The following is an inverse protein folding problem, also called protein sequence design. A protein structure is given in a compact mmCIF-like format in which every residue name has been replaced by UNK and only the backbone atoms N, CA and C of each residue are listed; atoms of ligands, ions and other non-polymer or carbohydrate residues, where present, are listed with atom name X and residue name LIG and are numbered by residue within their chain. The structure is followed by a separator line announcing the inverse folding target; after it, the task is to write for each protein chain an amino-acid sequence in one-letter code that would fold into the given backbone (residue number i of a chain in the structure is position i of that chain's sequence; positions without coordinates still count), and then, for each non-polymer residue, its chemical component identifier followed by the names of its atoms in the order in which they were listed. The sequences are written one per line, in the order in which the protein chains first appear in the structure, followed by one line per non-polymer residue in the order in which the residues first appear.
data_IF_876013621982
#
_entry.id   IF_876013621982
#
_cell.length_a   1.000
_cell.length_b   1.000
_cell.length_c   1.000
_cell.angle_alpha   90.00
_cell.angle_beta   90.00
_cell.angle_gamma   90.00
#
_symmetry.space_group_name_H-M   'P 1'
#
loop_
_entity.id
_entity.type
_entity.pdbx_description
1 polymer ?
#
# COMPACT_ATOMS: atom_id res chain seq x y z
N UNK A 1 -30.34 30.77 4.17
CA UNK A 1 -28.79 31.48 3.85
C UNK A 1 -28.49 30.46 3.51
N UNK A 2 -27.60 30.52 1.97
CA UNK A 2 -26.55 29.88 1.54
C UNK A 2 -25.41 30.47 2.50
N UNK A 3 -24.61 29.15 2.60
CA UNK A 3 -23.17 29.22 2.87
C UNK A 3 -22.63 30.53 1.95
N UNK A 4 -22.00 31.10 2.34
CA UNK A 4 -21.23 32.07 1.52
C UNK A 4 -19.76 30.90 1.24
N UNK A 5 -19.53 30.94 0.23
CA UNK A 5 -17.90 30.28 0.05
C UNK A 5 -16.93 31.23 0.43
N UNK A 6 -16.06 30.67 1.14
CA UNK A 6 -15.22 31.44 2.12
C UNK A 6 -14.08 31.66 0.39
N UNK A 7 -13.69 32.67 0.15
CA UNK A 7 -12.25 32.44 -0.63
C UNK A 7 -10.86 31.58 -0.45
N UNK A 8 -11.22 30.93 0.69
CA UNK A 8 -10.18 29.94 0.82
C UNK A 8 -10.92 28.79 0.09
N UNK A 9 -12.12 28.79 0.05
CA UNK A 9 -12.74 26.95 -0.59
C UNK A 9 -12.63 27.00 -1.88
N UNK A 10 -12.21 28.06 -2.64
CA UNK A 10 -12.42 27.90 -4.18
C UNK A 10 -11.30 26.78 -4.88
N UNK A 11 -11.14 25.78 -4.77
CA UNK A 11 -10.73 24.67 -5.26
C UNK A 11 -11.15 24.38 -7.05
N UNK A 12 -10.31 23.75 -7.99
CA UNK A 12 -10.37 23.02 -9.03
C UNK A 12 -9.11 22.53 -9.43
N UNK A 13 -8.84 21.10 -8.68
CA UNK A 13 -7.58 20.61 -8.54
C UNK A 13 -7.20 20.53 -10.39
N UNK A 14 -5.64 20.56 -10.26
CA UNK A 14 -5.21 20.14 -11.58
C UNK A 14 -4.94 18.46 -11.54
N UNK A 15 -5.32 18.70 -12.80
CA UNK A 15 -5.29 17.05 -13.46
C UNK A 15 -3.86 16.20 -12.87
N UNK A 16 -3.99 15.05 -12.49
CA UNK A 16 -2.93 14.33 -12.46
C UNK A 16 -1.89 13.84 -13.70
N UNK A 17 -2.13 14.24 -14.62
CA UNK A 17 -1.15 14.39 -15.78
C UNK A 17 -0.66 16.16 -16.25
N UNK A 18 -1.38 17.13 -15.67
CA UNK A 18 -1.00 18.27 -15.67
C UNK A 18 -0.28 18.86 -14.59
N UNK A 19 -0.24 18.09 -13.36
CA UNK A 19 0.60 17.92 -12.08
C UNK A 19 2.20 17.43 -12.05
N UNK A 20 2.01 15.73 -12.86
CA UNK A 20 2.99 15.09 -13.64
C UNK A 20 3.53 16.16 -14.25
N UNK A 21 2.62 17.50 -15.45
CA UNK A 21 3.79 17.64 -16.39
C UNK A 21 4.69 18.90 -15.58
N UNK A 22 4.11 19.40 -14.45
CA UNK A 22 4.18 20.40 -14.09
C UNK A 22 5.59 20.22 -13.51
N UNK A 23 5.88 19.03 -12.44
CA UNK A 23 6.84 18.66 -11.77
C UNK A 23 7.73 17.70 -12.42
N UNK A 24 8.06 16.97 -13.61
CA UNK A 24 8.82 16.72 -14.37
C UNK A 24 10.48 17.15 -14.42
N UNK A 25 9.71 18.75 -14.36
CA UNK A 25 11.24 19.54 -14.26
C UNK A 25 11.82 19.95 -12.65
N UNK A 26 10.79 19.46 -11.40
CA UNK A 26 11.71 18.94 -9.95
C UNK A 26 12.74 18.26 -10.00
N UNK A 27 13.90 18.82 -9.60
CA UNK A 27 15.50 18.78 -9.66
C UNK A 27 15.66 17.42 -8.58
N UNK A 28 14.51 17.16 -7.75
CA UNK A 28 14.42 16.32 -6.33
C UNK A 28 13.45 15.43 -6.79
N UNK A 29 13.15 14.19 -5.65
CA UNK A 29 12.51 13.74 -4.97
C UNK A 29 10.96 14.03 -4.99
N UNK A 30 9.48 13.76 -5.94
CA UNK A 30 8.34 14.26 -5.16
C UNK A 30 7.60 13.20 -5.69
N UNK A 31 6.55 13.41 -5.25
CA UNK A 31 5.51 12.58 -5.16
C UNK A 31 3.84 12.64 -5.38
N UNK A 32 2.93 11.90 -6.05
CA UNK A 32 1.52 12.61 -5.91
C UNK A 32 1.14 11.91 -4.50
N UNK A 33 0.58 12.46 -3.51
CA UNK A 33 0.26 12.56 -2.14
C UNK A 33 -1.48 12.35 -1.98
N UNK A 34 -1.55 12.10 -0.78
CA UNK A 34 -3.65 12.28 -0.30
C UNK A 34 -4.06 10.82 -1.37
N UNK A 35 -5.37 11.47 -1.59
CA UNK A 35 -6.44 10.93 -2.01
C UNK A 35 -5.92 9.89 -3.70
N UNK A 36 -5.29 10.87 -4.45
CA UNK A 36 -4.81 10.17 -5.92
C UNK A 36 -3.67 9.20 -5.15
N UNK A 37 -2.76 9.51 -4.66
CA UNK A 37 -1.50 8.36 -4.06
C UNK A 37 -2.42 7.06 -3.82
N UNK A 38 -4.04 7.29 -3.44
CA UNK A 38 -4.67 5.85 -2.78
C UNK A 38 -4.91 5.43 -4.12
N UNK A 39 -5.88 6.15 -4.62
CA UNK A 39 -5.82 5.15 -6.28
C UNK A 39 -5.09 4.97 -7.14
N UNK A 40 -3.54 5.67 -7.07
CA UNK A 40 -2.62 5.27 -8.14
C UNK A 40 -2.32 3.67 -7.53
N UNK A 41 -2.00 3.30 -6.09
CA UNK A 41 -1.78 2.46 -5.49
C UNK A 41 -2.96 1.20 -5.82
N UNK A 42 -4.56 1.43 -5.74
CA UNK A 42 -5.18 0.91 -6.42
C UNK A 42 -5.39 0.46 -7.54
N UNK A 43 -4.78 1.34 -9.03
CA UNK A 43 -5.03 1.12 -10.24
C UNK A 43 -6.40 1.63 -10.75
N UNK A 44 -7.37 2.23 -9.92
CA UNK A 44 -8.33 2.79 -10.73
C UNK A 44 -8.98 3.85 -9.54
N UNK A 45 -9.77 4.73 -9.92
CA UNK A 45 -10.39 6.25 -9.85
C UNK A 45 -11.94 4.70 -8.88
N UNK A 46 -12.39 5.55 -7.79
CA UNK A 46 -13.20 4.84 -6.90
C UNK A 46 -14.04 5.99 -5.88
N UNK A 47 -13.12 7.19 -5.84
CA UNK A 47 -14.11 8.67 -5.23
C UNK A 47 -13.32 9.49 -5.90
N UNK A 48 -14.33 10.59 -5.50
CA UNK A 48 -13.94 12.36 -6.00
C UNK A 48 -12.79 12.90 -4.92
N UNK A 49 -12.30 13.39 -5.36
CA UNK A 49 -11.08 14.55 -5.09
C UNK A 49 -11.01 15.64 -5.17
N UNK A 50 -11.37 16.86 -4.15
CA UNK A 50 -11.49 18.01 -3.71
C UNK A 50 -10.33 18.90 -4.14
N UNK A 51 -9.03 18.31 -4.07
CA UNK A 51 -7.91 18.71 -4.22
C UNK A 51 -7.05 17.73 -4.62
N UNK A 52 -5.54 18.36 -4.93
CA UNK A 52 -4.51 17.51 -5.79
C UNK A 52 -3.31 17.67 -4.96
N UNK A 53 -2.83 16.68 -4.18
CA UNK A 53 -1.30 17.01 -3.13
C UNK A 53 -0.53 16.43 -3.43
N UNK A 54 0.83 17.18 -3.72
CA UNK A 54 2.07 17.18 -4.10
C UNK A 54 3.08 16.95 -3.07
N UNK A 55 3.69 16.15 -2.22
CA UNK A 55 4.79 15.89 -1.48
C UNK A 55 6.11 16.04 -2.14
N UNK A 56 6.68 16.92 -1.15
CA UNK A 56 8.24 17.14 -1.44
C UNK A 56 8.77 16.99 -0.30
N UNK A 57 10.04 16.95 -0.30
CA UNK A 57 10.96 16.69 0.79
C UNK A 57 11.58 18.61 1.30
N UNK A 58 11.24 18.87 2.47
CA UNK A 58 11.50 20.52 2.98
C UNK A 58 12.68 20.81 2.98
N UNK A 59 13.96 20.19 2.54
CA UNK A 59 15.07 20.65 2.04
C UNK A 59 15.11 21.14 0.58
N UNK A 60 14.07 20.64 -0.36
CA UNK A 60 13.98 20.93 -1.67
C UNK A 60 12.86 21.96 -2.25
N UNK A 61 12.52 22.32 -0.94
CA UNK A 61 11.48 23.61 -0.79
C UNK A 61 11.20 24.75 -2.27
N UNK A 62 12.56 25.10 -1.95
CA UNK A 62 12.48 26.49 -2.81
C UNK A 62 12.82 26.28 -4.37
N UNK A 63 12.74 24.66 -4.90
CA UNK A 63 12.32 24.12 -6.14
C UNK A 63 11.31 24.38 -6.59
N UNK A 64 9.84 24.16 -5.54
CA UNK A 64 8.37 24.35 -5.99
C UNK A 64 8.58 25.83 -6.51
N UNK A 65 8.98 26.69 -6.02
CA UNK A 65 8.58 28.40 -6.40
C UNK A 65 9.04 28.27 -7.75
N UNK A 66 9.99 27.43 -8.60
CA UNK A 66 10.87 27.53 -9.56
C UNK A 66 10.23 26.75 -10.60
N UNK A 67 9.36 25.35 -10.32
CA UNK A 67 8.52 24.69 -11.44
C UNK A 67 7.23 25.35 -10.97
N UNK A 68 6.26 25.96 -10.73
CA UNK A 68 5.35 26.71 -10.22
C UNK A 68 5.70 28.54 -10.26
N UNK A 69 6.98 28.24 -11.35
CA UNK A 69 6.97 30.26 -11.38
C UNK A 69 5.84 31.31 -12.13
N UNK A 70 6.03 32.21 -11.67
CA UNK A 70 4.28 33.31 -11.98
C UNK A 70 3.23 32.31 -11.65
N UNK A 71 2.74 31.41 -10.86
CA UNK A 71 1.85 31.22 -9.69
C UNK A 71 2.10 31.59 -8.44
N UNK A 72 0.94 31.55 -7.91
CA UNK A 72 1.06 32.64 -6.42
C UNK A 72 0.93 30.88 -5.73
N UNK A 73 1.61 31.13 -4.46
CA UNK A 73 1.85 30.16 -3.25
C UNK A 73 1.74 30.67 -2.07
N UNK A 74 1.40 30.04 -1.48
CA UNK A 74 0.29 30.40 0.42
C UNK A 74 0.85 29.53 1.25
N UNK A 75 1.30 29.42 2.51
CA UNK A 75 1.81 28.71 3.60
C UNK A 75 0.69 28.95 4.24
N UNK A 76 0.21 27.75 4.79
CA UNK A 76 -1.06 27.70 5.82
C UNK A 76 -0.19 27.15 7.22
N UNK A 77 0.16 28.83 7.52
CA UNK A 77 0.96 28.76 9.04
C UNK A 77 -0.18 28.49 10.12
N UNK A 78 0.84 27.57 10.88
CA UNK A 78 -0.18 27.47 11.83
C UNK A 78 0.02 28.49 13.23
N UNK A 79 -1.29 28.42 14.57
CA UNK A 79 -2.27 28.47 14.29
C UNK A 79 -3.72 29.14 12.61
N UNK A 80 -3.33 28.53 11.73
CA UNK A 80 -4.66 28.60 11.01
C UNK A 80 -4.67 30.05 10.24
N UNK A 81 -3.74 30.51 9.66
CA UNK A 81 -3.56 31.98 8.95
C UNK A 81 -2.91 31.11 7.48
N UNK A 82 -3.55 31.39 6.03
CA UNK A 82 -2.48 31.51 5.01
C UNK A 82 -2.02 32.92 4.87
N UNK A 83 -0.87 32.97 5.08
CA UNK A 83 -0.07 33.52 4.15
C UNK A 83 0.38 33.81 2.68
N UNK A 84 0.90 34.70 2.57
CA UNK A 84 2.16 34.34 1.43
C UNK A 84 3.45 33.68 1.38
N UNK A 85 4.23 33.05 1.16
CA UNK A 85 5.00 32.50 0.65
C UNK A 85 6.16 33.44 -0.24
N UNK A 86 6.83 33.90 0.68
CA UNK A 86 7.66 34.88 -0.12
C UNK A 86 8.86 34.61 -1.07
N UNK A 87 9.00 34.71 -2.26
CA UNK A 87 9.85 34.57 -3.19
C UNK A 87 11.64 34.01 -2.97
N UNK A 88 11.88 33.31 -2.46
CA UNK A 88 13.38 32.78 -1.69
C UNK A 88 13.29 32.96 -0.32
N UNK A 89 11.58 32.72 0.47
CA UNK A 89 11.52 32.14 1.74
C UNK A 89 11.78 30.66 1.86
N UNK A 90 12.71 30.84 2.81
CA UNK A 90 12.66 29.02 3.21
C UNK A 90 11.97 29.22 4.55
N UNK A 91 10.61 28.12 4.45
CA UNK A 91 9.48 27.92 5.17
C UNK A 91 10.11 27.28 6.36
N UNK A 92 9.96 27.97 7.88
CA UNK A 92 10.85 27.02 9.06
C UNK A 92 9.57 25.60 9.02
N UNK A 93 10.53 24.90 10.56
CA UNK A 93 9.40 23.38 10.35
C UNK A 93 8.43 24.25 11.54
N UNK A 94 7.30 22.77 10.78
CA UNK A 94 5.88 23.25 11.23
C UNK A 94 4.90 23.97 10.09
N UNK A 95 5.58 24.40 9.21
CA UNK A 95 4.83 24.54 8.22
C UNK A 95 4.53 23.70 7.14
N UNK A 96 4.04 22.73 7.15
CA UNK A 96 3.75 21.50 5.90
C UNK A 96 2.96 22.14 4.60
N UNK A 97 1.93 22.56 4.63
CA UNK A 97 0.82 23.23 3.50
C UNK A 97 1.05 24.26 2.65
N UNK A 98 1.54 24.35 1.54
CA UNK A 98 1.58 25.22 0.99
C UNK A 98 -0.15 25.08 -0.51
N UNK A 99 -0.64 25.81 -0.87
CA UNK A 99 -1.74 26.13 -1.65
C UNK A 99 -1.28 26.80 -2.86
N UNK A 100 -1.18 26.57 -3.98
CA UNK A 100 -1.00 26.79 -4.72
C UNK A 100 -2.01 27.24 -6.22
N UNK A 101 -2.11 28.58 -6.87
CA UNK A 101 -2.85 28.88 -7.75
C UNK A 101 -2.44 29.85 -9.24
N UNK A 102 -2.64 29.71 -10.34
CA UNK A 102 -1.93 30.18 -11.56
C UNK A 102 -2.10 32.05 -11.28
N UNK A 103 -3.21 32.13 -10.57
CA UNK A 103 -3.62 33.88 -10.30
C UNK A 103 -4.57 34.16 -9.19
N UNK A 104 -4.01 35.18 -8.66
CA UNK A 104 -4.69 36.01 -7.74
C UNK A 104 -5.79 35.78 -7.57
N UNK A 105 -6.61 36.02 -8.38
CA UNK A 105 -8.66 35.67 -8.32
C UNK A 105 -8.54 34.36 -8.69
N UNK A 106 -7.91 33.56 -8.91
CA UNK A 106 -8.07 32.27 -9.70
C UNK A 106 -8.61 31.30 -8.25
N UNK A 107 -8.83 29.97 -8.97
CA UNK A 107 -8.94 28.60 -8.02
C UNK A 107 -7.72 28.52 -7.50
N UNK A 108 -7.66 27.68 -6.46
CA UNK A 108 -6.65 26.40 -5.83
C UNK A 108 -6.30 25.03 -6.79
N UNK A 109 -4.93 25.30 -6.93
CA UNK A 109 -4.62 23.97 -8.18
C UNK A 109 -4.30 23.30 -7.73
N UNK A 110 -3.38 23.30 -6.73
CA UNK A 110 -2.20 22.27 -6.20
C UNK A 110 -2.14 22.64 -4.44
N UNK A 111 -1.81 21.74 -3.86
CA UNK A 111 -0.69 21.69 -2.47
C UNK A 111 -0.41 21.19 -2.71
N UNK A 112 0.81 21.63 -1.82
CA UNK A 112 2.22 21.07 -2.11
C UNK A 112 2.66 20.92 -0.49
N UNK A 113 3.27 19.50 -0.07
CA UNK A 113 3.18 19.23 1.09
C UNK A 113 4.82 19.25 1.43
N UNK A 114 5.27 19.60 2.68
CA UNK A 114 6.73 19.34 2.92
C UNK A 114 6.90 18.20 3.95
N UNK A 115 7.32 17.15 3.49
CA UNK A 115 8.20 16.15 4.45
C UNK A 115 9.31 16.22 4.97
N UNK A 116 9.43 16.07 6.02
CA UNK A 116 10.73 15.82 6.95
C UNK A 116 11.81 14.70 6.39
N UNK A 117 13.19 15.16 6.61
CA UNK A 117 13.73 13.99 6.55
C UNK A 117 15.50 14.21 7.25
N UNK A 118 15.77 13.12 7.63
CA UNK A 118 16.98 13.41 8.08
C UNK A 118 17.91 12.82 7.58
N UNK A 119 18.81 13.22 6.57
CA UNK A 119 19.70 12.90 5.61
C UNK A 119 19.18 11.86 4.39
N UNK A 120 19.40 10.69 4.48
CA UNK A 120 18.57 10.03 3.81
C UNK A 120 17.06 9.17 4.45
N UNK A 121 16.99 9.48 5.15
CA UNK A 121 15.50 9.30 6.19
C UNK A 121 14.84 9.72 5.97
N UNK A 122 13.10 10.01 5.83
CA UNK A 122 11.96 10.48 5.88
C UNK A 122 11.73 9.85 7.49
N UNK A 123 11.06 11.02 8.02
CA UNK A 123 10.70 11.40 9.50
C UNK A 123 9.24 11.79 9.37
N UNK A 124 8.53 11.33 10.03
CA UNK A 124 7.14 11.61 9.91
C UNK A 124 6.87 12.93 11.12
N UNK A 125 6.29 13.79 10.27
CA UNK A 125 5.57 15.08 11.22
C UNK A 125 5.11 14.55 12.46
N UNK A 126 4.44 13.34 12.41
CA UNK A 126 3.39 13.20 13.18
C UNK A 126 4.09 12.50 14.48
N UNK A 127 5.31 12.04 14.33
CA UNK A 127 5.75 10.91 15.49
C UNK A 127 7.77 10.80 15.01
N UNK A 128 8.37 11.40 15.29
CA UNK A 128 9.75 11.36 14.90
C UNK A 128 10.15 10.32 15.14
N UNK A 129 10.34 9.17 15.86
CA UNK A 129 9.89 8.07 15.97
C UNK A 129 9.93 7.21 15.19
N UNK A 130 9.04 7.49 14.08
CA UNK A 130 8.69 6.75 12.78
C UNK A 130 9.65 7.34 11.83
N UNK A 131 10.47 6.08 11.18
CA UNK A 131 11.36 6.54 10.02
C UNK A 131 11.24 5.83 9.22
N UNK A 132 11.98 6.09 7.72
CA UNK A 132 11.98 4.61 6.72
C UNK A 132 12.78 5.95 5.57
N UNK A 133 13.37 4.89 4.82
CA UNK A 133 14.15 5.26 4.15
C UNK A 133 13.61 6.33 2.89
N UNK A 134 14.14 7.91 2.70
CA UNK A 134 13.36 8.35 1.53
C UNK A 134 13.44 7.37 0.04
N UNK A 135 14.16 6.70 -0.21
CA UNK A 135 13.85 5.78 -1.66
C UNK A 135 12.92 4.74 -1.53
N UNK A 136 12.36 4.61 -0.01
CA UNK A 136 11.37 3.49 -0.16
C UNK A 136 9.67 4.47 0.54
N UNK A 137 9.79 5.54 0.15
CA UNK A 137 8.30 6.48 0.55
C UNK A 137 7.68 6.81 -0.86
N UNK A 138 7.96 5.97 -2.21
CA UNK A 138 7.14 6.17 -3.00
C UNK A 138 7.63 5.25 -3.72
N UNK A 139 6.57 5.19 -4.57
CA UNK A 139 6.23 4.00 -6.28
C UNK A 139 6.15 4.87 -7.10
N UNK A 140 6.36 4.32 -8.66
CA UNK A 140 5.64 4.42 -9.49
C UNK A 140 5.14 3.28 -9.82
N UNK A 141 3.99 3.45 -10.08
CA UNK A 141 2.94 2.37 -11.31
C UNK A 141 3.25 2.49 -12.35
N UNK A 142 2.29 1.35 -13.32
CA UNK A 142 2.02 1.48 -14.46
C UNK A 142 2.27 2.74 -15.40
N UNK A 143 1.19 4.03 -14.72
CA UNK A 143 1.37 5.05 -15.41
C UNK A 143 2.74 5.91 -15.22
N UNK A 144 3.76 5.22 -14.59
CA UNK A 144 5.32 6.08 -14.69
C UNK A 144 5.03 7.58 -13.56
N UNK A 145 4.04 7.78 -12.95
CA UNK A 145 3.90 8.92 -12.26
C UNK A 145 4.22 8.50 -10.13
N UNK A 146 5.11 9.58 -10.17
CA UNK A 146 5.51 8.90 -8.83
C UNK A 146 4.56 9.39 -7.61
N UNK A 147 3.84 8.48 -6.23
CA UNK A 147 2.97 8.20 -5.71
C UNK A 147 3.72 8.16 -4.03
N UNK A 148 3.24 8.79 -2.97
CA UNK A 148 3.82 8.21 -1.65
C UNK A 148 2.98 6.79 -1.19
N UNK A 149 3.91 6.13 -0.75
CA UNK A 149 3.44 4.85 -0.51
C UNK A 149 2.40 4.60 0.33
N UNK A 150 0.94 4.25 -0.15
CA UNK A 150 -0.29 3.78 0.44
C UNK A 150 0.04 3.41 2.19
N UNK A 151 0.13 2.97 2.23
CA UNK A 151 0.97 2.95 3.86
C UNK A 151 1.16 4.20 4.66
N UNK A 152 1.91 4.94 4.17
CA UNK A 152 2.17 6.36 4.77
C UNK A 152 1.38 7.47 4.73
N UNK A 153 0.55 7.09 3.83
CA UNK A 153 -0.94 7.56 3.28
C UNK A 153 -1.69 7.85 4.63
N UNK A 154 -1.66 6.44 4.91
CA UNK A 154 -2.99 5.75 5.81
C UNK A 154 -2.48 6.05 7.08
N UNK A 155 -1.07 6.26 6.98
CA UNK A 155 -0.29 6.74 8.64
C UNK A 155 -1.00 8.21 8.83
N UNK A 156 -0.73 9.03 7.58
CA UNK A 156 -1.22 10.47 8.14
C UNK A 156 -3.17 10.35 8.72
N UNK A 157 -3.56 9.68 7.51
CA UNK A 157 -5.64 9.55 7.63
C UNK A 157 -5.98 9.27 8.53
N UNK A 158 -4.76 8.31 9.61
CA UNK A 158 -5.20 7.82 11.38
C UNK A 158 -5.79 8.50 12.20
N UNK A 159 -4.90 9.83 12.29
CA UNK A 159 -5.19 10.42 13.29
C UNK A 159 -6.46 11.35 13.72
N UNK A 160 -7.41 11.82 12.72
CA UNK A 160 -8.56 12.04 12.38
C UNK A 160 -9.61 11.49 11.42
N UNK A 161 -9.71 10.25 11.57
CA UNK A 161 -10.14 9.64 10.38
C UNK A 161 -11.74 9.90 10.21
N UNK A 162 -11.66 10.39 8.88
CA UNK A 162 -13.15 11.29 9.05
C UNK A 162 -13.73 9.65 7.53
N UNK A 163 -15.13 9.70 7.43
CA UNK A 163 -15.57 8.46 6.49
C UNK A 163 -14.89 8.52 5.43
N UNK A 164 -13.87 9.26 4.22
CA UNK A 164 -13.50 9.17 3.05
C UNK A 164 -11.73 8.76 3.21
N UNK A 165 -11.51 8.70 4.64
CA UNK A 165 -10.13 7.64 5.23
C UNK A 165 -10.53 6.81 5.34
N UNK A 166 -11.62 6.18 6.13
CA UNK A 166 -11.96 4.75 5.90
C UNK A 166 -12.27 4.28 4.76
N UNK A 167 -12.63 4.59 3.93
CA UNK A 167 -13.00 4.08 2.32
C UNK A 167 -11.34 4.38 1.75
N UNK A 168 -10.84 4.77 1.79
CA UNK A 168 -8.98 4.84 1.19
C UNK A 168 -8.96 3.76 2.03
N UNK A 169 -8.48 3.20 3.28
CA UNK A 169 -8.22 2.23 4.63
C UNK A 169 -8.68 0.85 3.37
N UNK A 170 -10.03 0.88 3.50
CA UNK A 170 -10.33 -0.35 3.10
C UNK A 170 -10.38 -0.91 1.50
N UNK A 171 -10.02 0.20 0.38
CA UNK A 171 -9.72 0.50 -0.89
C UNK A 171 -8.13 -0.16 -1.06
N UNK A 172 -7.54 0.06 -0.01
CA UNK A 172 -5.98 -0.30 -0.19
C UNK A 172 -5.28 -1.60 0.82
N UNK A 173 -6.03 -1.84 1.87
CA UNK A 173 -5.71 -2.95 2.65
C UNK A 173 -5.77 -3.94 1.89
N UNK A 174 -6.62 -4.81 0.97
CA UNK A 174 -6.07 -6.03 0.13
C UNK A 174 -4.79 -5.69 -0.40
N UNK A 175 -4.37 -5.00 -1.16
CA UNK A 175 -3.32 -4.60 -1.76
C UNK A 175 -1.92 -4.30 -1.21
N UNK A 176 -1.71 -4.41 0.28
CA UNK A 176 -0.88 -4.10 1.49
C UNK A 176 -0.39 -5.02 1.45
N UNK A 177 1.14 -5.76 0.75
CA UNK A 177 1.77 -6.76 1.66
C UNK A 177 1.67 -6.83 3.20
N UNK A 178 2.36 -8.25 3.68
CA UNK A 178 2.19 -7.84 5.05
C UNK A 178 3.39 -7.34 5.84
N UNK A 179 4.28 -6.98 5.20
CA UNK A 179 5.23 -6.35 5.89
C UNK A 179 4.52 -5.04 6.09
N UNK A 180 4.63 -4.06 4.80
CA UNK A 180 3.52 -3.14 4.98
C UNK A 180 2.09 -2.92 5.54
N UNK A 181 1.51 -4.11 6.22
CA UNK A 181 0.56 -3.72 6.55
C UNK A 181 1.13 -4.23 8.52
N UNK A 182 1.91 -4.78 8.64
CA UNK A 182 2.79 -4.94 10.12
C UNK A 182 3.41 -3.13 10.57
N UNK A 183 3.57 -2.78 9.37
CA UNK A 183 4.51 -1.46 9.66
C UNK A 183 3.78 -0.74 10.17
N UNK A 184 2.79 -0.63 9.24
CA UNK A 184 1.00 0.31 9.54
C UNK A 184 0.64 -0.10 11.15
N UNK A 185 0.49 -1.01 10.88
CA UNK A 185 0.15 -1.85 12.46
C UNK A 185 1.25 -0.95 13.85
N UNK A 186 2.00 -1.02 13.30
CA UNK A 186 3.26 -0.76 14.65
C UNK A 186 3.41 0.56 14.64
N UNK A 187 3.18 1.37 13.26
CA UNK A 187 3.14 3.08 13.28
C UNK A 187 1.78 3.97 14.15
N UNK A 188 0.72 2.74 14.21
CA UNK A 188 -0.54 2.95 15.08
C UNK A 188 -1.00 2.50 16.58
N UNK A 189 -1.58 3.73 16.77
CA UNK A 189 -1.54 3.50 18.46
C UNK A 189 -2.52 1.44 18.53
N UNK A 190 -1.97 1.03 19.58
CA UNK A 190 -3.07 -0.35 19.93
C UNK A 190 -4.17 -0.60 20.03
N UNK A 191 -4.48 0.79 19.77
CA UNK A 191 -6.31 0.75 20.27
C UNK A 191 -6.75 1.62 19.29
N UNK A 192 -5.81 1.62 17.70
CA UNK A 192 -6.65 2.24 16.85
C UNK A 192 -7.86 1.39 15.92
N UNK A 193 -8.90 1.56 15.52
CA UNK A 193 -10.10 1.00 14.98
C UNK A 193 -9.54 -0.07 13.67
N UNK A 194 -7.95 0.46 13.24
CA UNK A 194 -7.46 -0.79 12.05
C UNK A 194 -6.67 -1.55 12.44
N UNK A 195 -7.04 -1.83 13.49
CA UNK A 195 -5.43 -2.65 14.36
C UNK A 195 -5.69 -3.98 13.75
N UNK A 196 -7.55 -4.26 14.11
CA UNK A 196 -7.69 -5.70 13.83
C UNK A 196 -7.96 -5.94 12.42
N UNK A 197 -7.91 -5.30 11.48
CA UNK A 197 -8.08 -5.30 10.27
C UNK A 197 -6.23 -5.20 9.32
N UNK A 198 -5.37 -4.67 10.32
CA UNK A 198 -3.94 -4.94 10.00
C UNK A 198 -3.38 -5.83 9.57
N UNK A 199 -3.86 -6.25 11.41
CA UNK A 199 -3.39 -7.50 11.67
C UNK A 199 -4.13 -8.74 12.44
N UNK A 200 -5.17 -9.21 11.97
CA UNK A 200 -6.42 -10.16 12.47
C UNK A 200 -5.36 -11.07 13.44
N UNK A 201 -6.38 -11.09 14.68
CA UNK A 201 -5.68 -11.90 15.48
C UNK A 201 -5.76 -13.90 15.33
N UNK A 202 -6.55 -13.63 14.35
CA UNK A 202 -7.29 -15.22 13.80
C UNK A 202 -5.79 -15.32 12.60
N UNK A 203 -5.00 -16.50 12.41
CA UNK A 203 -4.97 -16.80 11.12
C UNK A 203 -4.82 -18.52 11.14
N UNK A 204 -4.84 -19.01 9.62
CA UNK A 204 -4.15 -20.09 9.35
C UNK A 204 -2.82 -20.59 9.98
N UNK A 205 -3.17 -21.55 10.95
CA UNK A 205 -1.77 -22.28 11.47
C UNK A 205 -1.55 -23.66 10.67
N UNK A 206 -2.55 -24.33 10.32
CA UNK A 206 -2.70 -25.50 10.21
C UNK A 206 -3.51 -26.00 9.29
N UNK A 207 -3.57 -26.87 7.87
CA UNK A 207 -4.36 -27.27 6.94
C UNK A 207 -3.96 -28.76 6.85
N UNK A 208 -4.78 -29.40 6.69
CA UNK A 208 -4.82 -30.95 6.64
C UNK A 208 -5.50 -30.96 5.76
N UNK A 209 -5.05 -31.70 4.43
CA UNK A 209 -5.96 -32.53 3.29
C UNK A 209 -5.62 -34.30 3.60
N UNK A 210 -6.38 -34.68 3.28
CA UNK A 210 -6.52 -36.50 3.59
C UNK A 210 -6.85 -36.89 2.05
N UNK A 211 -5.78 -37.20 1.42
CA UNK A 211 -5.19 -38.05 0.21
C UNK A 211 -5.62 -39.55 -0.01
N UNK A 212 -7.18 -39.20 -0.98
CA UNK A 212 -6.81 -41.27 -1.47
C UNK A 212 -5.56 -41.35 -2.17
N UNK A 213 -4.93 -40.84 -2.66
CA UNK A 213 -3.77 -40.95 -3.43
C UNK A 213 -2.64 -39.77 -2.85
N UNK A 214 -1.51 -40.27 -2.10
CA UNK A 214 -1.19 -39.11 -0.92
C UNK A 214 0.33 -38.89 -1.99
N UNK A 215 0.72 -39.92 -2.64
CA UNK A 215 2.30 -39.82 -3.32
C UNK A 215 1.39 -38.72 -4.96
N UNK A 216 -0.07 -39.04 -5.21
CA UNK A 216 0.06 -37.79 -6.44
C UNK A 216 -0.01 -36.36 -5.93
N UNK A 217 -0.63 -36.71 -4.42
CA UNK A 217 -0.55 -35.08 -4.27
C UNK A 217 0.66 -34.63 -3.68
N UNK A 218 1.00 -35.04 -2.91
CA UNK A 218 2.27 -34.90 -2.83
C UNK A 218 3.25 -34.19 -3.80
N UNK A 219 3.46 -34.81 -4.97
CA UNK A 219 4.09 -34.40 -6.18
C UNK A 219 3.82 -33.45 -6.89
N UNK A 220 2.22 -33.32 -6.98
CA UNK A 220 1.32 -32.01 -7.47
C UNK A 220 1.59 -30.83 -6.74
N UNK A 221 1.90 -31.06 -5.32
CA UNK A 221 1.89 -29.34 -4.84
C UNK A 221 3.16 -29.13 -4.52
N UNK A 222 3.97 -30.21 -4.44
CA UNK A 222 5.66 -30.10 -4.71
C UNK A 222 6.01 -29.04 -5.84
N UNK A 223 5.31 -29.96 -7.49
CA UNK A 223 5.65 -29.40 -8.66
C UNK A 223 4.96 -28.12 -8.54
N UNK A 224 4.27 -27.29 -7.59
CA UNK A 224 3.87 -26.06 -7.42
C UNK A 224 4.93 -24.72 -6.36
N UNK A 225 6.40 -25.83 -6.15
CA UNK A 225 6.96 -25.24 -5.26
C UNK A 225 6.89 -25.07 -4.04
N UNK A 226 6.33 -26.37 -3.31
CA UNK A 226 6.23 -26.15 -1.73
C UNK A 226 6.73 -27.01 -1.70
N UNK A 227 7.89 -27.23 -0.92
CA UNK A 227 8.60 -28.05 -0.15
C UNK A 227 8.30 -28.54 1.24
N UNK A 228 8.11 -29.89 0.81
CA UNK A 228 7.48 -31.10 1.54
C UNK A 228 8.69 -31.74 2.68
N UNK A 229 8.46 -32.11 3.67
CA UNK A 229 8.94 -33.01 4.68
C UNK A 229 8.01 -34.79 5.01
N UNK A 230 8.54 -35.53 4.73
CA UNK A 230 8.18 -36.62 5.61
C UNK A 230 8.02 -36.65 7.00
N UNK A 231 7.24 -36.92 7.56
CA UNK A 231 6.33 -36.53 9.07
C UNK A 231 5.96 -37.85 9.75
N UNK A 232 5.94 -38.40 11.07
CA UNK A 232 5.29 -38.82 11.54
C UNK A 232 5.01 -38.80 13.03
N UNK A 233 3.70 -38.75 13.19
CA UNK A 233 3.48 -38.47 14.89
C UNK A 233 2.81 -39.43 15.27
N UNK A 234 3.81 -39.56 16.78
CA UNK A 234 3.77 -40.91 17.29
C UNK A 234 3.21 -42.18 16.71
N UNK A 235 2.35 -43.13 17.11
CA UNK A 235 1.60 -44.63 16.01
C UNK A 235 0.94 -43.67 15.20
N UNK A 236 0.96 -42.52 14.21
CA UNK A 236 0.32 -42.38 13.37
C UNK A 236 0.80 -42.56 11.90
N UNK A 237 0.01 -42.23 11.01
CA UNK A 237 0.37 -42.33 9.77
C UNK A 237 1.64 -41.54 9.40
N UNK A 238 2.93 -41.91 8.24
CA UNK A 238 3.88 -41.26 7.53
C UNK A 238 3.22 -40.66 6.96
N UNK A 239 3.45 -38.92 7.13
CA UNK A 239 2.67 -38.14 6.09
C UNK A 239 3.32 -36.85 5.46
N UNK A 240 3.55 -35.83 4.64
CA UNK A 240 3.95 -34.86 4.34
C UNK A 240 3.80 -33.31 4.76
N UNK A 241 4.39 -33.11 5.26
CA UNK A 241 4.01 -31.22 6.12
C UNK A 241 5.21 -30.10 4.85
N UNK A 242 4.41 -29.06 4.61
CA UNK A 242 4.61 -28.24 4.16
C UNK A 242 5.06 -26.73 5.39
N UNK A 243 5.68 -26.05 5.08
CA UNK A 243 5.56 -25.00 6.37
C UNK A 243 6.38 -23.88 5.25
N UNK A 244 5.17 -22.49 5.15
CA UNK A 244 4.90 -21.22 4.44
C UNK A 244 6.09 -20.58 5.66
N UNK A 245 6.45 -19.37 4.53
CA UNK A 245 7.00 -18.51 5.24
C UNK A 245 6.75 -17.51 6.86
N UNK A 246 5.25 -17.89 6.65
CA UNK A 246 4.71 -16.90 7.71
C UNK A 246 4.10 -17.91 8.89
N UNK A 247 4.96 -19.02 8.88
CA UNK A 247 4.38 -20.24 9.64
C UNK A 247 3.65 -21.22 9.53
N UNK A 248 2.55 -20.67 8.59
CA UNK A 248 1.57 -21.60 8.46
C UNK A 248 2.03 -23.32 7.65
N UNK A 249 1.43 -24.46 8.40
CA UNK A 249 1.66 -25.64 7.61
C UNK A 249 0.37 -26.39 6.69
N UNK A 250 0.91 -26.68 5.57
CA UNK A 250 -0.10 -27.51 4.82
C UNK A 250 0.69 -29.27 5.13
N UNK A 251 -0.16 -29.91 5.91
CA UNK A 251 0.11 -31.18 5.72
C UNK A 251 -1.01 -32.21 4.92
N UNK A 252 -0.50 -33.03 4.53
CA UNK A 252 -1.11 -34.37 3.24
C UNK A 252 -0.89 -35.02 4.16
N UNK A 253 -2.20 -36.22 4.55
CA UNK A 253 -2.29 -37.53 5.05
C UNK A 253 -3.09 -38.62 4.26
N UNK A 254 -2.36 -39.70 4.10
CA UNK A 254 -3.38 -40.52 3.89
C UNK A 254 -5.08 -40.74 4.33
N UNK A 255 -5.73 -40.67 3.49
CA UNK A 255 -7.16 -40.80 4.07
C UNK A 255 -7.68 -41.79 5.24
N UNK A 256 -6.93 -43.09 4.71
CA UNK A 256 -7.59 -44.17 5.98
C UNK A 256 -8.99 -44.78 5.66
N UNK A 257 -9.30 -45.41 6.46
CA UNK A 257 -11.32 -45.56 6.41
C UNK A 257 -11.97 -44.19 6.98
N UNK A 258 -11.66 -43.22 6.83
CA UNK A 258 -12.41 -41.87 6.97
C UNK A 258 -12.75 -41.24 5.59
N UNK A 259 -12.04 -41.39 4.61
CA UNK A 259 -12.14 -41.31 3.32
C UNK A 259 -11.19 -40.19 3.54
N UNK A 260 -10.78 -39.51 2.17
CA UNK A 260 -10.35 -38.44 1.69
C UNK A 260 -10.73 -36.64 1.71
N UNK A 261 -10.27 -35.83 2.11
CA UNK A 261 -10.92 -34.55 2.20
C UNK A 261 -11.98 -34.60 1.12
N UNK A 262 -12.61 -34.02 1.71
CA UNK A 262 -14.40 -33.62 0.96
C UNK A 262 -13.68 -32.29 -0.02
N UNK A 263 -14.86 -31.86 -0.95
CA UNK A 263 -14.35 -29.95 -1.73
C UNK A 263 -14.26 -29.19 -1.03
N UNK A 264 -12.71 -29.44 -1.07
CA UNK A 264 -12.04 -27.68 -0.90
C UNK A 264 -11.80 -27.08 -2.31
N UNK A 265 -11.14 -25.24 -1.68
CA UNK A 265 -10.52 -24.76 -2.56
C UNK A 265 -9.44 -24.24 -1.87
N UNK A 266 -8.10 -24.34 -2.46
CA UNK A 266 -7.06 -23.52 -1.93
C UNK A 266 -6.64 -22.69 -2.93
N UNK A 267 -6.06 -20.74 -1.95
CA UNK A 267 -5.28 -20.12 -3.18
C UNK A 267 -3.70 -20.43 -2.62
N UNK A 268 -3.10 -20.32 -3.69
CA UNK A 268 -1.60 -20.19 -3.44
C UNK A 268 -1.28 -19.37 -3.93
N UNK A 269 0.26 -18.22 -3.60
CA UNK A 269 0.84 -17.58 -3.95
C UNK A 269 2.29 -18.03 -4.48
N UNK A 270 2.56 -18.42 -5.78
CA UNK A 270 4.06 -19.35 -5.71
C UNK A 270 4.79 -18.08 -6.56
N UNK A 271 6.18 -17.95 -6.78
CA UNK A 271 7.31 -17.93 -7.42
C UNK A 271 7.35 -18.57 -8.36
N UNK A 272 7.93 -17.77 -9.68
CA UNK A 272 8.05 -18.33 -10.62
C UNK A 272 9.24 -19.50 -10.88
N UNK A 273 10.29 -18.82 -9.89
CA UNK A 273 11.48 -19.82 -10.13
C UNK A 273 11.48 -20.83 -9.08
N UNK A 274 10.15 -21.31 -8.33
CA UNK A 274 10.37 -22.38 -7.33
C UNK A 274 9.77 -23.15 -8.25
N UNK A 275 8.75 -22.63 -8.92
CA UNK A 275 8.15 -24.07 -9.77
C UNK A 275 8.78 -25.03 -10.27
N UNK A 276 8.84 -26.74 -10.20
CA UNK A 276 8.76 -27.26 -10.02
C UNK A 276 8.47 -28.16 -12.23
N UNK A 277 8.35 -29.21 -12.46
CA UNK A 277 7.70 -29.24 -14.06
C UNK A 277 6.60 -28.53 -14.37
N UNK A 278 6.07 -27.39 -13.14
CA UNK A 278 4.45 -27.44 -13.68
C UNK A 278 5.11 -25.56 -14.28
N UNK A 279 4.64 -25.51 -15.97
CA UNK A 279 5.62 -24.37 -16.73
C UNK A 279 4.18 -23.26 -16.53
N UNK A 280 3.50 -22.66 -15.26
CA UNK A 280 2.76 -21.73 -15.19
C UNK A 280 3.37 -20.15 -15.73
N UNK A 281 3.20 -19.08 -16.68
CA UNK A 281 3.22 -18.13 -16.65
C UNK A 281 2.65 -16.94 -15.77
N UNK A 282 3.68 -15.89 -15.48
CA UNK A 282 2.94 -14.54 -14.37
C UNK A 282 1.40 -14.99 -14.81
N UNK A 283 0.64 -14.38 -13.61
CA UNK A 283 -0.82 -14.47 -13.47
C UNK A 283 -1.36 -15.91 -12.57
N UNK A 284 -3.16 -15.43 -12.53
CA UNK A 284 -3.92 -16.25 -11.70
C UNK A 284 -4.41 -17.47 -12.90
N UNK A 285 -3.64 -18.54 -12.62
CA UNK A 285 -4.46 -19.85 -12.58
C UNK A 285 -5.23 -20.70 -11.44
N UNK A 286 -6.17 -21.57 -12.19
CA UNK A 286 -7.14 -22.65 -11.65
C UNK A 286 -6.56 -23.93 -11.78
N UNK A 287 -5.92 -24.53 -10.77
CA UNK A 287 -5.85 -26.11 -11.35
C UNK A 287 -7.01 -27.25 -10.60
N UNK A 288 -6.43 -28.02 -10.71
CA UNK A 288 -7.43 -29.14 -10.29
C UNK A 288 -6.46 -29.81 -9.63
N UNK A 289 -6.01 -30.28 -8.50
CA UNK A 289 -5.13 -31.43 -7.60
C UNK A 289 -5.77 -32.86 -7.73
N UNK A 290 -5.25 -33.58 -7.30
CA UNK A 290 -5.35 -35.37 -7.74
C UNK A 290 -6.62 -35.67 -6.54
N UNK A 291 -6.90 -35.11 -5.78
CA UNK A 291 -8.68 -35.32 -5.01
C UNK A 291 -9.85 -34.45 -5.66
N UNK A 292 -9.28 -33.62 -7.22
CA UNK A 292 -10.18 -32.49 -7.58
C UNK A 292 -10.64 -31.31 -6.81
N UNK A 293 -9.54 -31.12 -6.27
CA UNK A 293 -9.87 -29.40 -5.26
C UNK A 293 -9.50 -28.72 -5.78
N UNK A 294 -10.36 -27.44 -6.33
CA UNK A 294 -9.94 -26.83 -7.45
C UNK A 294 -8.65 -25.55 -6.16
N UNK A 295 -7.20 -25.69 -6.93
CA UNK A 295 -6.48 -24.67 -6.83
C UNK A 295 -6.33 -23.23 -7.42
N UNK A 296 -6.28 -22.15 -6.67
CA UNK A 296 -6.37 -21.20 -7.28
C UNK A 296 -4.88 -20.87 -6.98
N UNK A 297 -3.59 -20.77 -7.96
CA UNK A 297 -1.86 -20.28 -8.27
C UNK A 297 -2.58 -18.53 -8.54
N UNK A 298 -1.74 -17.96 -7.90
CA UNK A 298 -1.31 -16.90 -8.67
C UNK A 298 0.21 -16.68 -8.09
N UNK A 299 0.64 -16.70 -9.65
CA UNK A 299 2.33 -16.98 -9.96
C UNK A 299 3.07 -15.34 -10.13
N UNK A 300 3.88 -15.29 -9.08
CA UNK A 300 4.49 -13.84 -9.25
C UNK A 300 5.97 -14.17 -9.43
N UNK A 301 6.76 -13.20 -10.52
CA UNK A 301 7.88 -13.26 -10.89
C UNK A 301 7.77 -13.15 -12.33
#
# INVERSE_FOLDING_TARGET
MTRADSPLDHWEPASLTETASIFAAFPAPWWIAGGYAIELAVGHQFRGHSDIDVAVLRRDQLAVQRVLAGWEWWAADPPGALRRWEPGETLPFGIHDIWCRRTPDGPWRIQVMLEEAAGTDWVSRRDPRIRRPVSSLGHAGPTGIPYIAPEVQLLYKSQASRPKDETDFAAVLPLLATDRRRWLSDALAATHPWQRRLSPDAKIDLIVLYCSDLSACHEFYQDLGLEFRRERHGTGPDHYAATFADGAVLELYPAGARGPTGRVRIGLTVRRADLGDTQLTPGRHVLQDPEGHAVDVQVVG
#
